data_IF_428044326820
#
_entry.id   IF_428044326820
#
_cell.length_a   1.000
_cell.length_b   1.000
_cell.length_c   1.000
_cell.angle_alpha   90.00
_cell.angle_beta   90.00
_cell.angle_gamma   90.00
#
_symmetry.space_group_name_H-M   'P 1'
#
loop_
_entity.id
_entity.type
_entity.pdbx_description
1 polymer ?
#
# COMPACT_ATOMS: atom_id res chain seq x y z
N UNK A 1 -12.82 7.25 1.79
CA UNK A 1 -11.77 7.53 2.30
C UNK A 1 -10.89 8.63 1.66
N UNK A 2 -10.32 10.20 1.68
CA UNK A 2 -9.87 11.24 1.23
C UNK A 2 -8.65 10.39 1.18
N UNK A 3 -8.10 9.50 2.50
CA UNK A 3 -6.64 9.32 2.66
C UNK A 3 -6.29 8.14 1.49
N UNK A 4 -7.01 7.74 0.60
CA UNK A 4 -7.12 7.01 -0.79
C UNK A 4 -6.32 8.13 -1.85
N UNK A 5 -6.65 9.25 -2.23
CA UNK A 5 -6.88 10.47 -3.12
C UNK A 5 -5.74 11.26 -2.78
N UNK A 6 -5.67 11.55 -1.68
CA UNK A 6 -4.47 12.61 -1.46
C UNK A 6 -3.05 11.89 -1.10
N UNK A 7 -2.80 10.83 -1.55
CA UNK A 7 -1.45 10.65 -1.72
C UNK A 7 -0.50 11.45 -2.15
N UNK A 8 0.81 11.99 -1.57
CA UNK A 8 1.21 12.71 -2.48
C UNK A 8 2.18 12.05 -3.34
N UNK A 9 2.22 10.61 -3.77
CA UNK A 9 2.85 10.34 -4.85
C UNK A 9 2.10 9.53 -5.12
N UNK A 10 1.74 9.80 -6.27
CA UNK A 10 1.57 8.90 -7.66
C UNK A 10 2.14 7.47 -8.41
N UNK A 11 1.62 6.97 -8.21
CA UNK A 11 0.65 6.65 -8.73
C UNK A 11 -0.03 5.42 -7.10
N UNK A 12 -1.31 5.98 -6.64
CA UNK A 12 -2.40 5.61 -5.95
C UNK A 12 -2.41 4.01 -5.24
N UNK A 13 -2.05 3.32 -6.55
CA UNK A 13 -2.28 1.72 -5.73
C UNK A 13 -1.00 1.30 -5.20
N UNK A 14 0.43 2.02 -5.45
CA UNK A 14 1.37 1.30 -5.28
C UNK A 14 1.88 1.35 -3.69
N UNK A 15 1.57 0.07 -3.16
CA UNK A 15 2.39 -0.39 -1.66
C UNK A 15 4.10 -0.19 -1.09
N UNK A 16 4.78 0.18 -2.53
CA UNK A 16 6.06 0.42 -2.50
C UNK A 16 6.47 2.08 -1.81
N UNK A 17 7.36 2.36 -1.26
CA UNK A 17 7.48 3.67 -1.04
C UNK A 17 9.12 4.61 -1.98
N UNK A 18 9.19 5.79 -1.98
CA UNK A 18 10.27 6.41 -2.55
C UNK A 18 11.40 5.64 -2.27
N UNK A 19 11.60 5.06 -1.20
CA UNK A 19 12.68 4.67 0.00
C UNK A 19 12.43 2.88 -0.76
N UNK A 20 13.80 2.68 -0.95
CA UNK A 20 13.83 1.35 -1.94
C UNK A 20 13.70 -0.20 -0.11
N UNK A 21 13.16 -0.84 -0.10
CA UNK A 21 12.93 -2.27 0.74
C UNK A 21 11.59 -1.13 1.35
N UNK A 22 10.71 -0.26 1.94
CA UNK A 22 10.04 0.00 2.29
C UNK A 22 8.50 0.03 1.69
N UNK A 23 7.96 0.11 2.43
CA UNK A 23 6.43 -0.55 2.42
C UNK A 23 5.37 -0.49 2.94
N UNK A 24 3.92 0.16 2.62
CA UNK A 24 3.03 0.52 3.19
C UNK A 24 2.19 -0.34 3.47
N UNK A 25 2.08 -0.74 4.84
CA UNK A 25 1.28 -1.54 5.38
C UNK A 25 0.05 -1.00 6.39
N UNK A 26 -0.90 -0.45 6.23
CA UNK A 26 -1.93 0.16 6.40
C UNK A 26 -3.24 0.03 6.26
N UNK A 27 -4.44 -0.14 7.18
CA UNK A 27 -5.81 0.10 6.93
C UNK A 27 -6.08 1.09 5.80
N UNK A 28 -5.86 2.28 5.92
CA UNK A 28 -5.56 3.40 4.87
C UNK A 28 -5.12 3.14 3.74
N UNK A 29 -4.65 1.86 3.41
CA UNK A 29 -4.01 1.75 2.17
C UNK A 29 -4.83 1.20 1.05
N UNK A 30 -5.13 0.93 -0.28
CA UNK A 30 -6.03 0.61 -1.07
C UNK A 30 -6.23 -1.69 -0.90
N UNK A 31 -6.85 -2.15 -1.09
CA UNK A 31 -8.53 -1.46 -1.25
C UNK A 31 -9.18 -1.58 -0.48
N UNK A 32 -8.90 -0.60 0.65
CA UNK A 32 -9.50 0.18 1.61
C UNK A 32 -9.61 -0.60 3.33
N UNK A 33 -10.36 0.33 4.12
CA UNK A 33 -9.92 0.25 5.63
C UNK A 33 -11.10 -0.76 6.02
N UNK A 34 -11.33 -1.88 5.91
CA UNK A 34 -12.12 -3.26 6.25
C UNK A 34 -11.11 -4.21 6.92
N UNK A 35 -11.31 -4.54 7.81
CA UNK A 35 -10.99 -5.54 8.56
C UNK A 35 -10.74 -7.17 8.17
N UNK A 36 -10.31 -7.01 6.61
CA UNK A 36 -10.25 -8.39 5.78
C UNK A 36 -8.80 -8.33 5.34
N UNK A 37 -7.90 -7.53 5.90
CA UNK A 37 -6.37 -7.53 6.35
C UNK A 37 -5.51 -7.14 4.95
N UNK A 38 -6.38 -7.45 3.46
CA UNK A 38 -5.79 -7.24 2.13
C UNK A 38 -4.95 -6.27 1.80
N UNK A 39 -4.55 -5.18 2.63
CA UNK A 39 -3.30 -4.27 2.19
C UNK A 39 -2.56 -4.87 2.78
N UNK A 40 -2.47 -6.03 4.23
CA UNK A 40 -0.94 -5.87 4.77
C UNK A 40 -0.75 -7.34 3.67
N UNK A 41 -1.41 -7.96 3.10
CA UNK A 41 -1.41 -9.24 1.36
C UNK A 41 -0.94 -8.64 0.38
N UNK A 42 -1.53 -7.65 0.00
CA UNK A 42 -0.47 -7.33 -1.06
C UNK A 42 0.70 -6.63 -1.05
N UNK A 43 0.45 -5.77 0.49
CA UNK A 43 1.91 -5.05 0.62
C UNK A 43 3.35 -6.42 0.40
N UNK A 44 2.85 -7.51 0.94
CA UNK A 44 4.02 -8.56 1.24
C UNK A 44 3.92 -9.27 -0.25
N UNK A 45 3.10 -9.45 -1.30
CA UNK A 45 3.15 -9.75 -2.58
C UNK A 45 4.21 -8.21 -3.36
N UNK A 46 4.16 -7.22 -3.10
CA UNK A 46 5.16 -5.78 -3.67
C UNK A 46 6.26 -6.07 -3.04
N UNK A 47 6.77 -6.71 -1.76
CA UNK A 47 7.78 -7.07 -1.58
C UNK A 47 8.13 -8.27 -2.37
N UNK A 48 7.87 -9.31 -2.16
CA UNK A 48 8.38 -10.62 -3.09
C UNK A 48 8.46 -10.07 -4.45
N UNK A 49 7.24 -8.96 -5.11
CA UNK A 49 7.75 -8.83 -6.56
C UNK A 49 9.14 -7.88 -6.49
N UNK A 50 9.74 -7.67 -5.55
CA UNK A 50 11.06 -7.07 -5.44
C UNK A 50 12.34 -7.35 -4.90
N UNK A 51 11.89 -8.71 -4.50
CA UNK A 51 13.00 -9.73 -4.45
C UNK A 51 13.71 -10.29 -5.90
#
# INVERSE_FOLDING_TARGET
TQQLFLRPFFPYFRYRMPVRGVYLCSSSTHPGGGAHGMCGYNAALRVLDDL
#
